data_IF_424528161209
#
_entry.id   IF_424528161209
#
_cell.length_a   1.000
_cell.length_b   1.000
_cell.length_c   1.000
_cell.angle_alpha   90.00
_cell.angle_beta   90.00
_cell.angle_gamma   90.00
#
_symmetry.space_group_name_H-M   'P 1'
#
loop_
_entity.id
_entity.type
_entity.pdbx_description
1 polymer ?
#
# COMPACT_ATOMS: atom_id res chain seq x y z
N UNK A 1 8.45 -17.52 8.96
CA UNK A 1 8.64 -17.30 7.52
C UNK A 1 10.01 -17.23 7.47
N UNK A 2 10.55 -17.02 6.11
CA UNK A 2 12.19 -16.64 6.80
C UNK A 2 12.40 -15.30 6.22
N UNK A 3 13.34 -14.59 6.16
CA UNK A 3 13.24 -12.90 5.93
C UNK A 3 13.68 -13.05 4.06
N UNK A 4 13.45 -13.95 3.35
CA UNK A 4 13.13 -14.27 1.23
C UNK A 4 11.42 -14.38 1.54
N UNK A 5 11.08 -15.14 2.52
CA UNK A 5 10.02 -15.25 1.87
C UNK A 5 8.91 -13.84 2.59
N UNK A 6 9.00 -13.10 3.57
CA UNK A 6 9.04 -11.76 4.36
C UNK A 6 8.65 -11.48 2.94
N UNK A 7 9.87 -10.79 1.80
CA UNK A 7 9.91 -9.75 1.02
C UNK A 7 9.10 -10.25 -0.31
N UNK A 8 8.67 -11.50 -0.58
CA UNK A 8 7.62 -11.54 -1.16
C UNK A 8 6.56 -11.20 -0.53
N UNK A 9 6.12 -11.16 0.37
CA UNK A 9 4.72 -11.29 0.67
C UNK A 9 4.64 -10.10 0.92
N UNK A 10 5.45 -8.99 1.02
CA UNK A 10 5.62 -7.46 1.42
C UNK A 10 4.28 -6.56 0.20
N UNK A 11 3.75 -7.06 -0.74
CA UNK A 11 2.64 -6.67 -1.34
C UNK A 11 1.35 -6.84 -0.46
N UNK A 12 1.28 -7.76 -0.64
CA UNK A 12 0.22 -8.44 -0.17
C UNK A 12 0.10 -7.50 1.44
N UNK A 13 0.80 -7.70 2.28
CA UNK A 13 1.09 -7.21 3.42
C UNK A 13 0.66 -5.51 3.75
N UNK A 14 0.96 -5.04 2.51
CA UNK A 14 0.58 -3.44 1.98
C UNK A 14 -0.70 -3.30 1.90
N UNK A 15 -1.49 -4.31 0.97
CA UNK A 15 -2.98 -4.34 0.78
C UNK A 15 -3.86 -4.00 1.72
N UNK A 16 -4.67 -3.86 1.51
CA UNK A 16 -5.95 -3.21 2.53
C UNK A 16 -6.88 -4.57 2.62
N UNK A 17 -6.70 -5.38 2.11
CA UNK A 17 -7.17 -7.17 2.07
C UNK A 17 -6.28 -8.36 2.59
N UNK A 18 -5.17 -7.28 3.27
CA UNK A 18 -4.43 -8.62 3.97
C UNK A 18 -5.25 -9.10 4.91
N UNK A 19 -4.55 -10.44 4.71
CA UNK A 19 -4.78 -11.81 5.11
C UNK A 19 -4.90 -11.49 6.95
N UNK A 20 -5.86 -11.20 7.89
CA UNK A 20 -4.88 -11.27 9.00
C UNK A 20 -3.98 -12.38 9.59
N UNK A 21 -3.59 -13.52 9.22
CA UNK A 21 -2.96 -14.71 9.48
C UNK A 21 -1.66 -14.35 8.81
N UNK A 22 -1.51 -13.65 7.47
CA UNK A 22 -0.31 -13.28 7.11
C UNK A 22 0.74 -11.94 7.91
N UNK A 23 -0.84 -10.89 8.08
CA UNK A 23 0.19 -9.85 8.95
C UNK A 23 0.77 -10.53 10.06
N UNK A 24 0.01 -11.02 10.69
CA UNK A 24 0.35 -11.93 12.13
C UNK A 24 1.94 -12.80 11.99
N UNK A 25 1.84 -13.08 10.78
CA UNK A 25 3.08 -14.17 10.44
C UNK A 25 4.36 -13.27 10.54
N UNK A 26 4.18 -11.87 9.40
CA UNK A 26 4.99 -10.83 9.13
C UNK A 26 5.44 -10.38 10.64
N UNK A 27 4.57 -9.61 11.45
CA UNK A 27 4.39 -9.36 12.57
C UNK A 27 5.40 -9.72 13.44
N UNK A 28 5.02 -10.97 13.87
CA UNK A 28 6.17 -12.12 14.50
C UNK A 28 7.41 -12.10 13.92
N UNK A 29 8.09 -11.46 12.74
CA UNK A 29 9.01 -11.85 11.90
C UNK A 29 9.63 -10.49 12.49
N UNK A 30 9.68 -9.72 12.33
CA UNK A 30 9.97 -8.21 12.58
C UNK A 30 9.88 -7.84 13.57
N UNK A 31 9.28 -8.61 14.76
CA UNK A 31 9.75 -8.61 16.18
C UNK A 31 11.49 -9.31 16.40
N UNK A 32 11.23 -9.84 15.87
CA UNK A 32 12.84 -11.12 15.67
C UNK A 32 13.75 -10.62 14.77
N UNK A 33 13.22 -10.22 13.90
CA UNK A 33 14.76 -9.70 12.87
C UNK A 33 14.89 -7.93 12.06
N UNK A 34 15.64 -7.38 12.96
CA UNK A 34 15.65 -6.20 12.90
C UNK A 34 16.02 -5.44 11.68
N UNK A 35 16.73 -5.93 10.81
CA UNK A 35 17.42 -5.69 9.76
C UNK A 35 16.14 -6.04 8.69
N UNK A 36 14.92 -6.61 8.71
CA UNK A 36 13.72 -6.87 8.27
C UNK A 36 12.66 -5.96 8.25
N UNK A 37 12.70 -5.13 9.76
CA UNK A 37 11.52 -4.07 10.39
C UNK A 37 12.21 -2.86 9.50
N UNK A 38 13.60 -2.09 9.69
CA UNK A 38 14.12 -1.17 8.88
C UNK A 38 13.49 -1.10 7.20
N UNK A 39 13.80 -2.39 6.89
CA UNK A 39 13.53 -2.10 5.76
C UNK A 39 11.71 -2.49 5.25
N UNK A 40 11.12 -2.86 5.83
CA UNK A 40 9.59 -2.87 5.83
C UNK A 40 9.26 -1.38 6.48
N UNK A 41 9.79 -0.44 7.53
CA UNK A 41 9.85 0.91 7.67
C UNK A 41 9.74 1.80 6.82
N UNK A 42 11.03 1.12 6.10
CA UNK A 42 11.47 2.56 4.76
C UNK A 42 10.71 2.37 3.28
N UNK A 43 10.18 0.89 3.31
CA UNK A 43 9.11 0.50 2.34
C UNK A 43 7.75 1.30 2.66
N UNK A 44 7.13 0.93 3.52
CA UNK A 44 5.59 1.41 4.44
C UNK A 44 6.12 3.24 4.23
N UNK A 45 6.67 4.15 4.87
CA UNK A 45 6.80 5.20 4.49
C UNK A 45 6.90 5.88 2.76
N UNK A 46 7.48 5.30 1.97
CA UNK A 46 7.85 5.61 0.48
C UNK A 46 6.04 5.24 0.09
N UNK A 47 5.52 4.03 0.20
CA UNK A 47 4.12 3.68 0.12
C UNK A 47 3.15 4.67 0.58
N UNK A 48 3.24 5.56 1.54
CA UNK A 48 2.65 6.73 2.56
C UNK A 48 2.66 7.86 1.98
N UNK A 49 4.03 7.66 1.49
CA UNK A 49 4.68 9.51 0.54
C UNK A 49 4.14 9.12 -0.73
N UNK A 50 4.16 8.23 -1.57
CA UNK A 50 3.58 7.95 -2.41
C UNK A 50 1.60 8.22 -2.86
N UNK A 51 1.48 7.55 -2.39
CA UNK A 51 -0.13 7.43 -1.61
C UNK A 51 -0.59 8.81 -1.11
N UNK A 52 -0.14 9.79 -0.68
CA UNK A 52 0.08 11.88 -0.22
C UNK A 52 0.12 12.11 -1.09
N UNK A 53 1.02 12.16 -2.36
CA UNK A 53 1.59 12.51 -3.78
C UNK A 53 0.43 12.25 -4.31
N UNK A 54 -0.34 11.39 -5.03
CA UNK A 54 -0.97 10.53 -5.51
C UNK A 54 -2.31 11.37 -5.21
N UNK A 55 -2.62 11.58 -4.18
CA UNK A 55 -4.05 12.29 -3.29
C UNK A 55 -3.65 13.88 -3.88
N UNK A 56 -2.53 14.30 -3.43
CA UNK A 56 -2.70 15.31 -4.00
C UNK A 56 -2.70 16.30 -5.27
N UNK A 57 -2.68 15.23 -6.09
CA UNK A 57 -2.06 15.51 -7.70
C UNK A 57 -4.08 15.29 -8.17
N UNK A 58 -5.22 14.65 -7.70
CA UNK A 58 -6.28 15.06 -8.55
C UNK A 58 -7.19 16.29 -6.99
N UNK A 59 -7.33 17.09 -7.95
CA UNK A 59 -7.86 18.20 -7.34
C UNK A 59 -9.70 17.67 -7.61
N UNK A 60 -10.28 18.01 -6.61
CA UNK A 60 -11.51 17.35 -6.37
C UNK A 60 -12.32 17.88 -7.66
N UNK A 61 -12.07 18.57 -8.36
CA UNK A 61 -13.05 19.55 -9.58
C UNK A 61 -12.37 19.00 -10.65
N UNK A 62 -10.94 18.57 -11.01
CA UNK A 62 -10.78 17.44 -12.42
C UNK A 62 -11.27 16.11 -12.27
N UNK A 63 -11.69 15.39 -10.71
CA UNK A 63 -12.33 13.96 -10.79
C UNK A 63 -14.11 14.65 -10.98
N UNK A 64 -14.41 15.27 -10.68
CA UNK A 64 -15.74 15.90 -11.16
C UNK A 64 -15.84 16.14 -12.66
N UNK A 65 -14.90 16.67 -12.96
CA UNK A 65 -14.92 17.07 -14.65
C UNK A 65 -14.65 15.80 -15.26
N UNK A 66 -14.03 14.71 -14.88
CA UNK A 66 -13.80 13.69 -15.60
C UNK A 66 -15.08 12.26 -15.39
N UNK A 67 -15.36 12.45 -13.96
CA UNK A 67 -16.58 11.42 -13.83
C UNK A 67 -17.85 12.13 -15.16
N UNK A 68 -18.31 13.42 -14.72
CA UNK A 68 -19.31 14.31 -15.33
C UNK A 68 -19.44 13.81 -17.31
N UNK A 69 -17.55 13.92 -17.58
CA UNK A 69 -17.28 13.52 -19.12
C UNK A 69 -17.77 11.86 -19.49
N UNK A 70 -17.38 10.84 -18.09
CA UNK A 70 -17.41 9.72 -19.01
C UNK A 70 -19.04 9.60 -18.65
N UNK A 71 -20.07 9.94 -17.92
CA UNK A 71 -21.53 9.43 -17.57
C UNK A 71 -22.04 9.99 -18.92
N UNK A 72 -21.25 11.60 -18.91
CA UNK A 72 -22.11 11.99 -20.58
C UNK A 72 -21.60 11.46 -21.94
N UNK A 73 -21.16 10.40 -22.01
CA UNK A 73 -20.92 9.70 -22.83
C UNK A 73 -21.57 8.20 -23.34
N UNK A 74 -22.52 8.19 -22.30
CA UNK A 74 -22.85 7.01 -22.81
C UNK A 74 -24.62 7.27 -22.43
N UNK A 75 -25.19 7.84 -23.68
CA UNK A 75 -26.37 8.34 -24.21
C UNK A 75 -26.36 8.58 -25.68
#
# INVERSE_FOLDING_TARGET
>A
MKCKDLLGALSEYLDEDAKRELCAEIERHLAKCPSCKVEVDTMTRTVSLMRHLGEGRLREEVVIRLRTRICTRHD
#
